data_IF_440660229875
#
_entry.id   IF_440660229875
#
_cell.length_a   1.000
_cell.length_b   1.000
_cell.length_c   1.000
_cell.angle_alpha   90.00
_cell.angle_beta   90.00
_cell.angle_gamma   90.00
#
_symmetry.space_group_name_H-M   'P 1'
#
loop_
_entity.id
_entity.type
_entity.pdbx_description
1 polymer ?
#
# COMPACT_ATOMS: atom_id res chain seq x y z
N UNK A 1 -5.82 41.31 4.03
CA UNK A 1 -4.57 40.67 4.44
C UNK A 1 -3.93 39.89 2.62
N UNK A 2 -3.53 40.77 2.14
CA UNK A 2 -2.48 40.29 0.86
C UNK A 2 -1.45 39.40 1.47
N UNK A 3 -1.49 38.03 0.68
CA UNK A 3 -0.52 37.14 1.00
C UNK A 3 0.44 37.36 -0.58
N UNK A 4 1.62 38.39 0.18
CA UNK A 4 2.84 38.88 -0.84
C UNK A 4 3.73 37.33 -0.83
N UNK A 5 3.93 37.00 -1.95
CA UNK A 5 5.25 36.04 -1.76
C UNK A 5 5.63 35.80 -2.83
N UNK A 6 6.89 35.82 -3.70
CA UNK A 6 8.02 35.81 -4.91
C UNK A 6 8.22 34.04 -4.68
N UNK A 7 7.39 33.13 -3.73
CA UNK A 7 7.66 32.00 -4.26
C UNK A 7 7.02 31.16 -5.22
N UNK A 8 7.26 30.75 -6.66
CA UNK A 8 6.95 30.19 -7.57
C UNK A 8 6.10 29.03 -7.07
N UNK A 9 6.36 27.93 -5.97
CA UNK A 9 5.86 27.24 -5.82
C UNK A 9 4.37 27.21 -4.80
N UNK A 10 4.52 28.18 -4.13
CA UNK A 10 3.55 28.86 -3.14
C UNK A 10 2.25 29.59 -4.31
N UNK A 11 2.77 30.38 -5.37
CA UNK A 11 1.78 30.93 -6.19
C UNK A 11 1.13 29.88 -6.86
N UNK A 12 1.59 28.72 -7.32
CA UNK A 12 1.22 27.86 -8.13
C UNK A 12 0.24 26.78 -7.25
N UNK A 13 0.45 26.47 -5.72
CA UNK A 13 -0.19 26.32 -4.90
C UNK A 13 -1.44 26.75 -4.77
N UNK A 14 -1.37 28.36 -4.65
CA UNK A 14 -2.35 29.52 -4.39
C UNK A 14 -3.23 29.57 -5.92
N UNK A 15 -3.24 29.19 -7.04
CA UNK A 15 -4.01 29.22 -7.88
C UNK A 15 -4.66 27.81 -8.03
N UNK A 16 -4.24 26.78 -7.91
CA UNK A 16 -4.65 25.48 -7.75
C UNK A 16 -5.42 25.39 -6.84
N UNK A 17 -5.24 26.15 -5.82
CA UNK A 17 -6.45 26.04 -4.59
C UNK A 17 -7.49 27.07 -5.07
N UNK A 18 -7.35 27.62 -5.17
CA UNK A 18 -7.92 29.29 -5.82
C UNK A 18 -9.18 28.67 -6.97
N UNK A 19 -8.97 27.69 -8.03
CA UNK A 19 -9.65 26.76 -8.54
C UNK A 19 -10.72 25.53 -8.11
N UNK A 20 -10.01 25.17 -6.97
CA UNK A 20 -10.47 24.05 -6.13
C UNK A 20 -11.73 24.26 -5.28
N UNK A 21 -11.51 25.48 -4.41
CA UNK A 21 -11.90 25.69 -3.19
C UNK A 21 -11.71 24.64 -2.26
N UNK A 22 -10.69 23.95 -2.07
CA UNK A 22 -10.46 23.16 -1.05
C UNK A 22 -9.24 22.92 -0.45
N UNK A 23 -8.13 22.68 0.63
CA UNK A 23 -6.79 22.82 0.62
C UNK A 23 -6.20 21.59 -0.42
N UNK A 24 -5.21 21.38 -0.89
CA UNK A 24 -4.27 20.41 -1.61
C UNK A 24 -3.84 19.42 -1.38
N UNK A 25 -3.86 18.10 -1.61
CA UNK A 25 -3.25 17.51 -0.87
C UNK A 25 -1.58 17.18 -1.34
N UNK A 26 -0.88 16.45 -0.34
CA UNK A 26 0.61 16.21 -0.65
C UNK A 26 0.63 15.53 -1.71
N UNK A 27 0.14 15.17 -2.70
CA UNK A 27 -0.05 14.18 -3.86
C UNK A 27 -0.40 15.43 -4.67
N UNK A 28 -0.89 16.11 -4.62
CA UNK A 28 -1.79 17.56 -5.93
C UNK A 28 -0.70 18.58 -5.78
N UNK A 29 0.02 18.62 -4.34
CA UNK A 29 1.19 19.72 -4.56
C UNK A 29 2.55 18.92 -5.16
N UNK A 30 3.01 17.77 -4.87
CA UNK A 30 3.93 17.11 -5.63
C UNK A 30 3.40 17.41 -7.10
N UNK A 31 2.38 16.85 -7.61
CA UNK A 31 2.29 16.63 -8.87
C UNK A 31 2.36 17.92 -9.61
N UNK A 32 2.07 19.50 -8.91
CA UNK A 32 2.18 20.25 -9.59
C UNK A 32 3.55 21.30 -9.43
N UNK A 33 4.63 20.27 -8.91
CA UNK A 33 5.58 21.49 -8.91
C UNK A 33 6.47 21.26 -10.16
N UNK A 34 8.06 21.41 -10.36
CA UNK A 34 8.60 21.40 -11.43
C UNK A 34 9.05 20.01 -11.71
N UNK A 35 9.88 20.11 -12.24
CA UNK A 35 11.19 18.75 -12.81
C UNK A 35 10.15 17.52 -13.42
N UNK A 36 11.46 16.55 -13.00
CA UNK A 36 11.26 15.16 -14.51
C UNK A 36 10.19 14.35 -13.35
N UNK A 37 10.34 14.48 -12.24
CA UNK A 37 9.52 13.45 -11.04
C UNK A 37 8.36 13.36 -11.07
N UNK A 38 7.07 14.44 -11.31
CA UNK A 38 6.09 14.66 -11.55
C UNK A 38 5.33 13.96 -12.43
N UNK A 39 6.36 14.13 -13.78
CA UNK A 39 6.18 13.26 -14.93
C UNK A 39 5.70 11.05 -14.92
N UNK A 40 6.84 10.97 -14.12
CA UNK A 40 7.28 9.66 -14.04
C UNK A 40 6.40 9.47 -12.89
N UNK A 41 5.78 10.16 -11.82
CA UNK A 41 4.56 9.53 -11.31
C UNK A 41 3.38 9.64 -12.27
N UNK A 42 2.93 10.72 -12.58
CA UNK A 42 2.02 10.22 -13.91
C UNK A 42 1.90 9.03 -14.50
N UNK A 43 2.65 9.10 -15.11
CA UNK A 43 3.19 7.47 -15.40
C UNK A 43 2.97 6.40 -14.98
N UNK A 44 3.67 5.98 -13.79
CA UNK A 44 3.16 5.18 -12.84
C UNK A 44 1.71 5.22 -12.46
N UNK A 45 1.07 6.65 -12.30
CA UNK A 45 -0.80 6.27 -11.38
C UNK A 45 -1.34 5.89 -12.64
N UNK A 46 -0.93 6.34 -13.98
CA UNK A 46 -1.60 5.15 -14.88
C UNK A 46 -1.89 4.16 -15.28
N UNK A 47 -0.84 3.38 -15.20
CA UNK A 47 -0.91 2.06 -14.61
C UNK A 47 -2.03 1.45 -14.69
N UNK A 48 -2.08 0.22 -15.56
CA UNK A 48 -3.27 -0.74 -15.51
C UNK A 48 -3.55 -1.56 -13.80
N UNK A 49 -2.51 -1.41 -13.24
CA UNK A 49 -2.54 -1.59 -11.93
C UNK A 49 -3.30 -0.72 -11.15
N UNK A 50 -3.45 0.12 -11.32
CA UNK A 50 -3.72 1.29 -10.61
C UNK A 50 -5.42 1.70 -11.08
N UNK A 51 -5.45 1.25 -12.27
CA UNK A 51 -6.78 2.05 -13.29
C UNK A 51 -7.88 0.64 -13.28
N UNK A 52 -7.19 -0.18 -13.06
CA UNK A 52 -8.49 -1.53 -13.19
C UNK A 52 -8.06 -2.60 -11.92
N UNK A 53 -7.05 -3.09 -11.15
CA UNK A 53 -6.71 -3.83 -10.30
C UNK A 53 -7.26 -3.16 -8.95
N UNK A 54 -6.30 -1.98 -8.63
CA UNK A 54 -7.55 -1.38 -7.38
C UNK A 54 -8.47 -0.88 -6.81
N UNK A 55 -8.75 -0.81 -6.35
CA UNK A 55 -10.73 -0.39 -5.66
C UNK A 55 -10.86 0.97 -4.91
N UNK A 56 -9.09 1.20 -4.78
CA UNK A 56 -9.40 2.29 -3.44
C UNK A 56 -9.30 4.16 -4.14
N UNK A 57 -10.07 5.16 -3.39
CA UNK A 57 -10.26 6.35 -4.63
C UNK A 57 -9.34 7.06 -4.60
N UNK A 58 -8.80 7.25 -6.30
CA UNK A 58 -8.14 8.06 -6.99
C UNK A 58 -8.63 9.52 -6.69
N UNK A 59 -9.92 10.37 -6.70
CA UNK A 59 -10.07 11.48 -6.72
C UNK A 59 -9.54 12.24 -6.06
N UNK A 60 -8.89 12.00 -5.26
CA UNK A 60 -7.81 13.15 -4.59
C UNK A 60 -5.98 12.65 -4.57
N UNK A 61 -5.72 12.08 -5.46
CA UNK A 61 -4.32 11.74 -5.98
C UNK A 61 -3.83 10.70 -5.16
N UNK A 62 -4.64 9.84 -4.33
CA UNK A 62 -4.75 8.65 -4.08
C UNK A 62 -3.34 7.78 -4.81
N UNK A 63 -3.75 6.98 -5.53
CA UNK A 63 -2.81 6.79 -6.90
C UNK A 63 -1.65 7.44 -6.91
N UNK A 64 -1.38 8.68 -7.57
CA UNK A 64 -0.43 9.45 -7.59
C UNK A 64 0.82 9.77 -6.01
N UNK A 65 0.11 9.55 -4.80
CA UNK A 65 0.76 9.39 -3.71
C UNK A 65 1.62 8.19 -3.68
N UNK A 66 1.00 6.58 -4.06
CA UNK A 66 0.88 5.69 -3.66
C UNK A 66 2.19 5.21 -5.18
N UNK A 67 2.19 5.64 -6.16
CA UNK A 67 3.14 5.77 -7.14
C UNK A 67 4.21 6.88 -6.79
N UNK A 68 4.56 7.94 -6.55
CA UNK A 68 5.69 8.80 -5.80
C UNK A 68 6.31 7.58 -4.44
N UNK A 69 5.61 7.05 -3.83
CA UNK A 69 6.17 5.93 -3.16
C UNK A 69 6.78 5.32 -3.52
N UNK A 70 6.20 4.19 -4.75
CA UNK A 70 7.20 3.27 -5.55
C UNK A 70 8.10 3.55 -6.39
N UNK A 71 8.00 4.87 -6.88
CA UNK A 71 9.46 5.48 -7.43
C UNK A 71 10.28 5.74 -6.66
N UNK A 72 9.97 6.09 -5.68
CA UNK A 72 11.13 7.02 -3.90
C UNK A 72 11.90 5.51 -3.93
N UNK A 73 11.09 4.17 -3.81
CA UNK A 73 11.76 3.16 -3.51
C UNK A 73 12.30 2.44 -4.57
N UNK A 74 11.60 2.47 -5.62
CA UNK A 74 12.30 2.10 -6.78
C UNK A 74 14.07 2.72 -7.31
N UNK A 75 13.68 4.26 -6.76
CA UNK A 75 15.10 5.32 -6.87
C UNK A 75 16.10 4.70 -5.45
N UNK A 76 15.41 4.84 -4.70
CA UNK A 76 16.51 4.50 -3.23
C UNK A 76 17.12 2.77 -2.84
N UNK A 77 16.58 2.12 -3.95
CA UNK A 77 16.97 0.53 -3.17
C UNK A 77 16.92 0.37 -2.10
N UNK A 78 16.31 1.11 -1.01
CA UNK A 78 16.22 0.57 0.46
C UNK A 78 15.62 0.87 1.24
N UNK A 79 14.79 0.55 2.20
CA UNK A 79 13.70 1.11 2.55
C UNK A 79 13.83 2.28 3.61
N UNK A 80 13.33 3.22 3.09
CA UNK A 80 13.26 5.08 3.16
C UNK A 80 11.69 5.29 3.96
N UNK A 81 11.73 6.06 4.61
CA UNK A 81 10.85 6.77 5.16
C UNK A 81 9.88 7.35 3.83
N UNK A 82 8.40 7.21 3.75
CA UNK A 82 7.43 7.79 2.76
C UNK A 82 6.32 9.14 3.19
N UNK A 83 7.09 9.36 4.24
CA UNK A 83 6.37 10.33 4.97
C UNK A 83 6.28 11.74 3.99
N UNK A 84 5.20 12.86 4.05
CA UNK A 84 5.03 14.17 3.40
C UNK A 84 6.60 14.34 2.78
N UNK A 85 6.94 14.94 3.83
CA UNK A 85 8.44 15.63 4.08
C UNK A 85 9.66 15.08 3.49
N UNK A 86 9.52 13.42 3.35
CA UNK A 86 10.31 12.62 2.49
C UNK A 86 10.15 12.35 1.11
N UNK A 87 8.74 12.80 0.96
CA UNK A 87 8.00 12.41 -0.52
C UNK A 87 8.51 13.74 -1.37
N UNK A 88 8.54 14.93 -0.62
CA UNK A 88 8.39 16.44 -0.98
C UNK A 88 9.79 16.68 -1.60
N UNK A 89 10.81 16.20 0.11
CA UNK A 89 12.10 16.48 -0.27
C UNK A 89 12.86 15.15 -1.48
N UNK A 90 12.55 14.46 -2.30
CA UNK A 90 12.72 13.46 -2.95
C UNK A 90 12.26 14.71 -4.69
N UNK A 91 10.87 15.07 -4.55
CA UNK A 91 10.97 15.63 -5.72
C UNK A 91 11.83 17.17 -5.99
N UNK A 92 11.89 17.53 -4.84
CA UNK A 92 12.36 19.15 -4.69
C UNK A 92 14.15 18.56 -5.55
N UNK A 93 14.72 17.31 -5.03
CA UNK A 93 16.10 17.17 -5.28
C UNK A 93 16.39 17.02 -6.84
N UNK A 94 15.16 16.20 -7.33
CA UNK A 94 15.21 16.53 -8.88
C UNK A 94 14.54 17.61 -9.68
N UNK A 95 14.20 18.47 -9.30
CA UNK A 95 13.84 19.90 -9.64
C UNK A 95 15.47 20.70 -9.73
N UNK A 96 16.26 20.57 -9.06
CA UNK A 96 17.94 21.28 -8.94
C UNK A 96 18.56 20.95 -9.97
N UNK A 97 18.41 18.95 -10.34
CA UNK A 97 19.44 18.74 -10.59
C UNK A 97 19.57 18.29 -11.80
N UNK A 98 19.72 18.47 -13.06
CA UNK A 98 19.39 17.96 -14.79
C UNK A 98 20.60 16.32 -14.69
N UNK A 99 21.33 16.10 -14.04
CA UNK A 99 22.11 14.84 -14.19
C UNK A 99 21.37 13.68 -13.35
N UNK A 100 20.87 13.53 -13.06
CA UNK A 100 19.82 12.24 -12.47
C UNK A 100 18.62 11.62 -13.38
N UNK A 101 18.76 12.48 -14.59
CA UNK A 101 17.47 11.96 -15.12
C UNK A 101 17.43 10.08 -15.14
N UNK A 102 18.62 10.15 -15.99
CA UNK A 102 19.06 8.81 -16.00
C UNK A 102 18.52 7.45 -14.88
N UNK A 103 18.84 7.86 -13.71
CA UNK A 103 18.66 7.23 -12.63
C UNK A 103 17.23 6.91 -12.23
N UNK A 104 16.44 8.39 -12.51
CA UNK A 104 14.76 8.07 -12.21
C UNK A 104 14.18 7.50 -13.52
N UNK A 105 14.83 7.79 -14.66
CA UNK A 105 14.48 6.69 -15.61
C UNK A 105 13.91 5.54 -15.55
N UNK A 106 15.75 4.97 -14.45
CA UNK A 106 15.35 3.54 -14.62
C UNK A 106 15.10 3.14 -13.40
N UNK A 107 14.50 3.81 -12.30
CA UNK A 107 13.84 3.80 -11.08
C UNK A 107 12.37 3.72 -11.63
N UNK A 108 11.90 4.55 -12.37
CA UNK A 108 10.38 4.55 -13.32
C UNK A 108 10.10 3.17 -14.41
N UNK A 109 11.35 3.13 -15.22
CA UNK A 109 10.86 1.81 -15.66
C UNK A 109 11.26 -0.14 -14.41
N UNK A 110 11.84 0.23 -13.71
CA UNK A 110 11.90 -0.65 -12.44
C UNK A 110 10.49 -0.72 -11.83
N UNK A 111 9.81 0.55 -11.61
CA UNK A 111 8.71 0.16 -10.80
C UNK A 111 7.46 -0.27 -12.02
N UNK A 112 7.92 0.42 -13.39
CA UNK A 112 5.93 -0.44 -13.83
C UNK A 112 6.47 -1.47 -14.38
N UNK A 113 7.88 -2.48 -14.27
CA UNK A 113 7.84 -4.03 -14.87
C UNK A 113 7.58 -4.66 -12.97
N UNK A 114 7.64 -3.89 -11.99
CA UNK A 114 7.05 -4.46 -11.05
C UNK A 114 5.73 -4.52 -10.72
N UNK A 115 5.11 -3.82 -11.45
CA UNK A 115 4.04 -3.40 -11.11
C UNK A 115 2.88 -4.68 -12.45
N UNK A 116 3.62 -4.33 -13.16
CA UNK A 116 2.83 -5.41 -14.72
C UNK A 116 2.94 -6.97 -13.75
N UNK A 117 4.26 -7.58 -13.10
CA UNK A 117 4.22 -8.56 -12.35
C UNK A 117 3.14 -9.10 -11.27
N UNK A 118 2.76 -7.36 -10.44
CA UNK A 118 1.52 -7.51 -9.32
C UNK A 118 0.18 -7.60 -10.32
N UNK A 119 0.38 -6.83 -11.60
CA UNK A 119 -1.26 -6.52 -12.02
C UNK A 119 -1.71 -7.69 -12.44
N UNK A 120 -1.15 -8.79 -12.99
CA UNK A 120 -1.47 -10.03 -13.30
C UNK A 120 -1.45 -11.08 -11.98
N UNK A 121 -1.46 -10.77 -10.37
CA UNK A 121 -1.68 -11.22 -9.29
C UNK A 121 -3.31 -11.27 -8.95
N UNK A 122 -3.75 -10.10 -9.60
CA UNK A 122 -4.84 -9.67 -8.90
C UNK A 122 -6.01 -9.38 -10.14
N UNK A 123 -7.80 -9.73 -9.66
CA UNK A 123 -8.79 -9.39 -10.59
C UNK A 123 -9.09 -7.93 -10.83
N UNK A 124 -9.95 -7.67 -11.47
CA UNK A 124 -10.32 -6.20 -11.84
C UNK A 124 -11.31 -5.49 -10.34
N UNK A 125 -10.93 -4.69 -9.93
CA UNK A 125 -11.28 -4.08 -8.32
C UNK A 125 -11.30 -4.68 -7.57
N UNK A 126 -9.97 -5.76 -7.62
CA UNK A 126 -9.55 -6.25 -6.18
C UNK A 126 -10.00 -6.16 -4.96
N UNK A 127 -10.47 -7.01 -4.21
CA UNK A 127 -11.06 -6.42 -2.70
C UNK A 127 -9.73 -6.70 -2.15
N UNK A 128 -8.91 -7.13 -1.85
CA UNK A 128 -7.51 -7.47 -1.67
C UNK A 128 -6.88 -5.86 -1.67
N UNK A 129 -7.13 -5.05 -2.96
CA UNK A 129 -6.25 -3.74 -3.15
C UNK A 129 -7.52 -2.79 -2.54
N UNK A 130 -8.26 -2.42 -1.82
CA UNK A 130 -9.39 -1.34 -0.94
C UNK A 130 -8.34 -0.59 -0.26
N UNK A 131 -6.94 -0.67 0.19
CA UNK A 131 -6.18 -0.50 0.98
C UNK A 131 -4.67 0.16 0.59
N UNK A 132 -4.08 1.52 0.25
CA UNK A 132 -3.20 1.63 -0.81
C UNK A 132 -2.36 1.73 0.15
N UNK A 133 -2.36 1.95 1.60
CA UNK A 133 -1.24 1.77 2.28
C UNK A 133 -0.16 0.59 2.14
N UNK A 134 -0.56 -0.76 2.47
CA UNK A 134 0.52 -1.62 2.14
C UNK A 134 1.09 -1.51 0.63
N UNK A 135 0.30 -1.05 -0.62
CA UNK A 135 0.74 -1.24 -1.55
C UNK A 135 2.08 -1.34 -2.03
N UNK A 136 2.94 -0.10 -0.92
CA UNK A 136 4.59 -0.16 -1.24
C UNK A 136 5.43 -1.24 -0.24
N UNK A 137 4.74 -2.19 0.24
CA UNK A 137 5.58 -3.34 0.80
C UNK A 137 5.29 -4.38 -0.23
N UNK A 138 3.77 -4.76 -0.73
CA UNK A 138 3.73 -6.00 -2.05
C UNK A 138 4.11 -5.60 -2.57
N UNK A 139 4.59 -4.31 -3.49
CA UNK A 139 5.63 -4.10 -3.83
C UNK A 139 7.23 -4.57 -4.01
N UNK A 140 7.62 -4.13 -2.77
CA UNK A 140 8.86 -4.92 -2.35
C UNK A 140 9.18 -6.33 -2.61
N UNK A 141 8.27 -6.92 -1.76
CA UNK A 141 7.75 -8.44 -1.22
C UNK A 141 8.10 -9.08 -3.12
N UNK A 142 7.45 -8.84 -4.13
CA UNK A 142 7.05 -8.90 -5.65
C UNK A 142 8.45 -9.04 -6.08
N UNK A 143 8.94 -7.37 -5.78
CA UNK A 143 10.12 -6.92 -6.84
C UNK A 143 11.32 -8.55 -5.87
N UNK A 144 11.46 -8.21 -4.98
CA UNK A 144 12.29 -9.21 -4.34
C UNK A 144 12.32 -11.21 -4.28
N UNK A 145 10.94 -11.21 -4.33
CA UNK A 145 10.94 -12.93 -4.45
C UNK A 145 9.79 -13.35 -5.80
N UNK A 146 9.69 -12.10 -6.83
CA UNK A 146 8.67 -12.59 -7.59
C UNK A 146 7.18 -12.58 -7.33
N UNK A 147 6.42 -12.15 -8.15
CA UNK A 147 5.18 -12.26 -8.56
C UNK A 147 4.30 -13.77 -8.35
N UNK A 148 4.61 -15.04 -8.58
CA UNK A 148 3.87 -16.22 -8.66
C UNK A 148 3.73 -16.50 -7.74
N UNK A 149 2.24 -16.76 -7.44
CA UNK A 149 0.87 -17.30 -6.76
C UNK A 149 0.76 -16.08 -5.65
N UNK A 150 1.15 -15.01 -5.52
CA UNK A 150 1.28 -13.78 -4.79
C UNK A 150 -0.31 -13.52 -4.46
N UNK A 151 -1.17 -13.51 -5.32
CA UNK A 151 -2.53 -12.90 -5.54
C UNK A 151 -3.01 -13.84 -4.60
N UNK A 152 -2.96 -15.47 -4.71
CA UNK A 152 -3.29 -16.71 -3.69
C UNK A 152 -3.06 -16.53 -2.33
N UNK A 153 -2.14 -16.49 -2.28
CA UNK A 153 -1.19 -15.84 -0.65
C UNK A 153 -1.88 -14.79 -0.16
N UNK A 154 -1.93 -13.49 -0.24
CA UNK A 154 -2.91 -12.59 -0.53
C UNK A 154 -4.08 -13.03 0.45
N UNK A 155 -5.10 -13.92 -0.61
CA UNK A 155 -6.27 -14.52 -0.38
C UNK A 155 -6.11 -15.42 1.15
N UNK A 156 -5.58 -15.64 1.23
CA UNK A 156 -4.57 -17.12 2.09
C UNK A 156 -4.07 -16.03 3.53
N UNK A 157 -3.11 -15.14 3.16
CA UNK A 157 -2.84 -13.83 4.52
C UNK A 157 -4.08 -13.06 5.19
N UNK A 158 -5.03 -12.38 3.76
CA UNK A 158 -5.67 -11.74 4.51
C UNK A 158 -6.94 -12.78 5.30
N UNK A 159 -7.59 -13.76 4.90
CA UNK A 159 -7.87 -14.70 5.87
C UNK A 159 -7.77 -14.71 7.35
N UNK A 160 -6.64 -14.34 7.70
CA UNK A 160 -6.65 -14.31 8.94
C UNK A 160 -5.99 -13.16 9.07
N UNK A 161 -5.10 -12.37 8.84
CA UNK A 161 -4.88 -10.68 9.49
C UNK A 161 -6.43 -9.75 9.24
N UNK A 162 -6.87 -10.06 8.68
CA UNK A 162 -8.87 -9.54 8.63
C UNK A 162 -9.30 -9.60 9.99
N UNK A 163 -9.26 -10.93 9.87
CA UNK A 163 -9.62 -11.40 11.21
C UNK A 163 -9.77 -10.71 12.73
N UNK A 164 -10.91 -10.83 13.89
CA UNK A 164 -11.10 -10.21 15.24
C UNK A 164 -9.48 -11.25 15.85
N UNK A 165 -8.94 -11.17 16.59
CA UNK A 165 -7.90 -11.51 17.55
C UNK A 165 -8.53 -12.61 18.57
N UNK A 166 -9.94 -12.08 18.86
CA UNK A 166 -10.26 -13.51 20.25
C UNK A 166 -10.95 -14.60 18.75
N UNK A 167 -11.13 -13.97 17.83
CA UNK A 167 -11.44 -15.18 16.60
C UNK A 167 -10.24 -16.39 15.88
N UNK A 168 -9.39 -15.42 15.96
CA UNK A 168 -7.73 -15.91 15.87
C UNK A 168 -7.28 -17.10 16.80
N UNK A 169 -7.44 -16.64 18.02
CA UNK A 169 -6.67 -16.95 19.01
C UNK A 169 -7.54 -18.22 19.68
N UNK A 170 -8.92 -18.35 19.59
CA UNK A 170 -9.71 -19.39 20.26
C UNK A 170 -10.07 -20.77 18.57
N UNK A 171 -9.02 -20.37 17.63
CA UNK A 171 -8.81 -21.42 16.86
C UNK A 171 -7.40 -22.39 17.03
N UNK A 172 -8.10 -23.44 17.19
CA UNK A 172 -7.10 -24.46 17.55
C UNK A 172 -6.43 -25.33 16.13
N UNK A 173 -7.33 -24.66 14.94
CA UNK A 173 -6.51 -25.53 13.62
C UNK A 173 -5.69 -25.00 13.56
N UNK A 174 -5.36 -23.54 13.50
CA UNK A 174 -4.57 -22.35 13.19
C UNK A 174 -3.05 -22.71 14.36
N UNK A 175 -1.78 -22.74 13.23
CA UNK A 175 -0.46 -22.87 14.35
C UNK A 175 -0.53 -21.57 14.59
N UNK A 176 0.38 -21.56 15.96
CA UNK A 176 0.26 -20.88 17.27
C UNK A 176 1.61 -19.83 16.30
N UNK A 177 2.54 -20.07 15.93
CA UNK A 177 3.50 -19.66 15.32
C UNK A 177 2.95 -18.30 13.94
N UNK A 178 2.11 -18.70 13.23
CA UNK A 178 1.28 -18.63 11.84
C UNK A 178 0.40 -17.11 13.22
N UNK A 179 -0.82 -17.40 13.82
CA UNK A 179 -1.44 -16.33 14.85
C UNK A 179 -0.16 -14.83 15.58
N UNK A 180 0.87 -15.82 16.16
CA UNK A 180 1.85 -14.77 16.25
C UNK A 180 2.36 -13.62 15.39
N UNK A 181 2.56 -14.09 14.25
CA UNK A 181 3.14 -13.57 12.92
C UNK A 181 1.88 -12.58 11.95
N UNK A 182 0.91 -13.01 12.47
CA UNK A 182 -0.49 -12.39 12.30
C UNK A 182 -0.74 -11.32 13.27
N UNK A 183 -0.96 -11.32 14.41
CA UNK A 183 -0.73 -10.19 15.81
C UNK A 183 0.96 -9.08 15.35
N UNK A 184 1.67 -9.48 15.37
CA UNK A 184 2.86 -8.63 14.73
C UNK A 184 2.55 -7.80 13.19
N UNK A 185 2.17 -8.71 12.26
CA UNK A 185 1.86 -7.58 11.22
C UNK A 185 0.96 -6.66 11.27
N UNK A 186 -0.58 -6.96 12.41
CA UNK A 186 -1.21 -6.50 12.68
C UNK A 186 -1.08 -4.91 13.48
N UNK A 187 0.11 -4.97 14.13
CA UNK A 187 0.69 -4.09 14.81
C UNK A 187 1.61 -3.00 14.00
N UNK A 188 2.02 -3.70 13.39
CA UNK A 188 3.21 -2.95 12.36
C UNK A 188 2.40 -2.19 11.15
N UNK A 189 0.78 -2.82 10.84
CA UNK A 189 0.43 -2.27 9.38
C UNK A 189 -0.23 -0.20 10.06
N UNK A 190 -0.13 -0.28 11.30
CA UNK A 190 -0.44 1.14 11.64
C UNK A 190 0.40 1.93 10.93
N UNK A 191 1.47 1.64 10.86
CA UNK A 191 2.34 2.85 10.68
C UNK A 191 3.19 2.51 9.50
N UNK A 192 2.24 2.51 8.47
CA UNK A 192 3.39 1.82 6.84
C UNK A 192 4.26 2.64 6.24
N UNK A 193 4.30 4.01 6.65
CA UNK A 193 4.84 5.22 5.99
C UNK A 193 6.41 4.96 6.65
N UNK A 194 6.52 4.47 8.10
CA UNK A 194 8.08 4.57 8.43
C UNK A 194 8.99 3.43 8.00
N UNK A 195 10.06 4.19 8.02
CA UNK A 195 10.98 3.00 7.05
C UNK A 195 11.14 1.77 7.53
N UNK A 196 11.21 2.24 9.41
CA UNK A 196 11.91 0.68 10.09
C UNK A 196 10.03 -0.29 10.07
N UNK A 197 8.82 0.44 10.18
CA UNK A 197 8.01 -0.69 10.36
C UNK A 197 7.49 -1.12 8.60
N UNK A 198 7.54 -0.60 7.76
CA UNK A 198 7.99 -0.85 6.59
C UNK A 198 8.62 -2.00 6.59
N UNK A 199 9.94 -2.00 6.64
CA UNK A 199 11.00 -2.94 6.64
C UNK A 199 10.45 -4.48 7.62
N UNK A 200 10.05 -4.31 8.53
CA UNK A 200 9.99 -4.80 9.50
C UNK A 200 8.34 -5.90 8.74
N UNK A 201 7.54 -4.91 8.10
CA UNK A 201 6.20 -5.50 7.72
C UNK A 201 6.58 -6.64 6.25
N UNK A 202 7.84 -5.66 5.32
CA UNK A 202 8.36 -6.54 4.31
C UNK A 202 8.64 -7.77 5.20
N UNK A 203 9.76 -7.55 5.81
CA UNK A 203 10.53 -9.28 6.71
C UNK A 203 9.29 -10.20 7.20
N UNK A 204 8.35 -9.91 7.27
CA UNK A 204 7.90 -11.28 7.88
C UNK A 204 6.55 -11.39 6.84
N UNK A 205 6.06 -10.04 5.79
CA UNK A 205 5.44 -10.75 4.81
C UNK A 205 6.27 -11.64 3.28
N UNK A 206 7.91 -11.32 3.41
CA UNK A 206 8.60 -12.24 3.10
C UNK A 206 9.01 -13.47 2.94
N UNK A 207 8.71 -13.67 4.78
CA UNK A 207 8.72 -14.67 4.87
C UNK A 207 7.49 -15.73 5.04
N UNK A 208 6.67 -15.27 4.58
CA UNK A 208 5.53 -15.67 5.22
C UNK A 208 5.06 -16.58 3.62
N UNK A 209 5.20 -15.50 2.60
CA UNK A 209 5.23 -15.36 1.13
C UNK A 209 5.98 -16.55 0.96
N UNK A 210 7.62 -16.83 1.30
CA UNK A 210 8.28 -17.95 0.70
C UNK A 210 7.94 -19.18 1.38
N UNK A 211 7.19 -18.74 3.09
CA UNK A 211 7.16 -20.34 3.58
C UNK A 211 5.53 -20.80 2.83
N UNK A 212 4.92 -19.49 2.24
CA UNK A 212 3.57 -20.44 1.14
C UNK A 212 3.88 -20.86 -0.03
N UNK A 213 4.88 -20.81 -0.72
CA UNK A 213 5.09 -20.89 -1.86
C UNK A 213 5.72 -22.52 -1.78
N UNK A 214 6.43 -22.46 -1.00
CA UNK A 214 6.74 -24.11 -0.57
C UNK A 214 6.40 -25.14 0.18
N UNK A 215 4.42 -24.30 0.17
CA UNK A 215 3.54 -25.82 0.90
C UNK A 215 3.29 -25.40 2.27
N UNK A 216 4.14 -24.92 3.19
CA UNK A 216 4.37 -25.05 4.46
C UNK A 216 2.74 -24.72 5.15
N UNK A 217 1.78 -23.81 4.60
CA UNK A 217 0.51 -23.91 4.83
C UNK A 217 -0.72 -24.90 4.48
N UNK A 218 -0.33 -25.80 3.90
CA UNK A 218 -1.07 -26.84 3.20
C UNK A 218 -2.19 -27.21 4.03
N UNK A 219 -2.22 -27.21 5.44
CA UNK A 219 -3.00 -27.96 6.42
C UNK A 219 -3.79 -26.57 6.41
N UNK A 220 -3.44 -25.44 7.14
CA UNK A 220 -4.48 -24.03 6.97
C UNK A 220 -4.63 -23.56 5.87
N UNK A 221 -4.59 -24.32 4.79
CA UNK A 221 -5.38 -24.17 3.58
C UNK A 221 -6.43 -24.56 3.51
N UNK A 222 -6.48 -26.03 3.78
CA UNK A 222 -7.56 -27.05 3.58
C UNK A 222 -8.62 -26.38 4.91
N UNK A 223 -7.82 -25.66 6.35
CA UNK A 223 -9.00 -25.76 7.21
C UNK A 223 -9.79 -24.18 6.97
N UNK A 224 -8.79 -23.24 6.00
CA UNK A 224 -9.68 -21.63 5.35
C UNK A 224 -11.06 -21.54 5.42
N UNK A 225 -11.84 -22.60 4.80
CA UNK A 225 -13.45 -22.69 4.96
C UNK A 225 -14.06 -22.86 6.03
N UNK A 226 -13.27 -23.58 7.22
CA UNK A 226 -14.44 -23.79 8.27
C UNK A 226 -14.01 -22.63 9.63
N UNK A 227 -12.61 -21.99 9.06
CA UNK A 227 -12.28 -20.41 9.41
C UNK A 227 -12.97 -19.09 9.42
N UNK A 228 -13.45 -19.31 7.64
CA UNK A 228 -14.33 -18.18 6.86
C UNK A 228 -15.67 -18.51 8.27
N UNK A 229 -15.92 -19.28 8.25
CA UNK A 229 -17.40 -19.72 8.72
C UNK A 229 -17.52 -19.46 9.64
N UNK A 230 -16.57 -19.62 10.25
CA UNK A 230 -16.27 -18.72 12.42
C UNK A 230 -16.37 -17.96 12.88
N UNK A 231 -15.59 -16.56 11.45
CA UNK A 231 -15.25 -15.11 11.34
C UNK A 231 -16.71 -15.10 11.32
N UNK A 232 -17.64 -15.24 10.18
CA UNK A 232 -19.02 -14.77 10.17
C UNK A 232 -19.80 -15.27 10.81
N UNK A 233 -19.35 -16.13 11.73
CA UNK A 233 -20.71 -16.27 12.57
C UNK A 233 -20.27 -15.49 14.22
N UNK A 234 -18.67 -14.62 14.04
CA UNK A 234 -18.95 -14.37 15.74
C UNK A 234 -19.13 -13.03 15.18
N UNK A 235 -19.37 -12.61 13.88
CA UNK A 235 -19.44 -11.37 13.24
C UNK A 235 -21.08 -11.21 13.61
N UNK A 236 -21.79 -12.14 13.20
CA UNK A 236 -23.39 -11.73 13.30
C UNK A 236 -24.13 -11.88 14.46
N UNK A 237 -23.02 -12.32 15.66
CA UNK A 237 -23.38 -12.58 16.95
C UNK A 237 -22.62 -10.92 17.87
N UNK A 238 -21.96 -10.63 17.23
CA UNK A 238 -21.40 -9.17 17.82
C UNK A 238 -22.42 -8.20 17.48
N UNK A 239 -23.21 -8.32 16.36
CA UNK A 239 -23.92 -7.68 15.46
C UNK A 239 -25.49 -7.84 16.14
N UNK A 240 -26.04 -8.84 16.37
CA UNK A 240 -27.02 -8.97 17.14
C UNK A 240 -27.18 -8.42 18.66
N UNK A 241 -26.01 -8.55 19.02
CA UNK A 241 -25.69 -7.90 20.58
C UNK A 241 -25.85 -6.28 20.88
N UNK A 242 -25.49 -6.11 19.65
CA UNK A 242 -25.35 -4.08 19.33
C UNK A 242 -26.99 -4.37 19.02
N UNK A 243 -27.78 -4.63 18.48
CA UNK A 243 -28.96 -4.34 17.89
C UNK A 243 -30.17 -4.70 19.43
N UNK A 244 -29.47 -5.50 20.18
CA UNK A 244 -29.86 -5.73 21.41
C UNK A 244 -29.37 -4.64 22.47
N UNK A 245 -28.73 -4.38 22.67
CA UNK A 245 -28.14 -3.32 22.98
C UNK A 245 -29.04 -1.93 22.86
N UNK A 246 -29.16 -1.47 21.69
CA UNK A 246 -29.44 -0.07 21.06
C UNK A 246 -31.32 -0.11 21.22
N UNK A 247 -32.21 -1.35 21.44
CA UNK A 247 -33.39 -1.85 21.95
C UNK A 247 -33.87 -1.50 23.58
N UNK A 248 -33.08 -1.54 24.28
CA UNK A 248 -33.20 -1.48 26.33
C UNK A 248 -32.59 0.00 26.05
#
# INVERSE_FOLDING_TARGET
MSVITNDSAKINQLFVRMNRNKPLTGAEIRNAMKGAVPPAIRAIAKHKFFTQKCSFPTNRGQDKNVAAKLLLLSHSNQFVNTKKNDLDTFVKRFEQSSSNSTELAAAEKKAIRTLDELAGQFSDTDSKLKASGLIPVYFRVVEQHGAERFGEFLTFWNTYSVSDETTLSNSSFVDDHLKMRVRVFNLLKRNVNDSTSMQRLFAVLSLEFRRFQVGVYAEEIKSMGRFVSKVKAAKRKSKNDLVAKSKA
#
